data_IF_523218671718
#
_entry.id   IF_523218671718
#
_cell.length_a   1.000
_cell.length_b   1.000
_cell.length_c   1.000
_cell.angle_alpha   90.00
_cell.angle_beta   90.00
_cell.angle_gamma   90.00
#
_symmetry.space_group_name_H-M   'P 1'
#
loop_
_entity.id
_entity.type
_entity.pdbx_description
1 polymer ?
#
# COMPACT_ATOMS: atom_id res chain seq x y z
N UNK A 1 28.31 -14.73 -15.70
CA UNK A 1 27.73 -13.77 -14.30
C UNK A 1 26.00 -13.39 -15.03
N UNK A 2 24.75 -13.64 -13.54
CA UNK A 2 24.07 -13.28 -14.09
C UNK A 2 23.46 -11.79 -13.63
N UNK A 3 23.24 -11.28 -14.79
CA UNK A 3 23.20 -9.91 -14.40
C UNK A 3 21.63 -9.61 -13.79
N UNK A 4 21.60 -9.24 -12.68
CA UNK A 4 20.57 -8.72 -11.75
C UNK A 4 19.73 -7.85 -12.92
N UNK A 5 18.39 -8.21 -13.61
CA UNK A 5 17.70 -7.34 -13.92
C UNK A 5 17.69 -5.90 -13.50
N UNK A 6 17.99 -4.58 -13.71
CA UNK A 6 17.34 -3.18 -13.09
C UNK A 6 16.40 -3.06 -12.43
N UNK A 7 15.81 -3.12 -11.19
CA UNK A 7 14.80 -1.94 -10.30
C UNK A 7 15.27 -1.00 -9.78
N UNK A 8 13.93 -0.30 -10.38
CA UNK A 8 13.62 1.17 -9.73
C UNK A 8 12.54 1.71 -8.74
N UNK A 9 12.77 2.31 -7.40
CA UNK A 9 12.37 2.76 -6.97
C UNK A 9 11.17 3.75 -7.45
N UNK A 10 9.81 3.32 -7.39
CA UNK A 10 8.64 4.90 -8.30
C UNK A 10 8.00 5.53 -7.09
N UNK A 11 8.21 5.29 -5.83
CA UNK A 11 7.53 6.11 -4.85
C UNK A 11 8.02 5.94 -3.56
N UNK A 12 8.74 7.11 -2.53
CA UNK A 12 8.51 6.82 -1.42
C UNK A 12 7.47 5.90 -0.37
N UNK A 13 8.12 5.30 0.84
CA UNK A 13 6.85 4.57 1.43
C UNK A 13 5.95 5.40 1.95
N UNK A 14 4.61 4.40 1.84
CA UNK A 14 2.93 5.13 2.28
C UNK A 14 2.79 4.29 3.23
N UNK A 15 1.91 4.82 3.87
CA UNK A 15 1.13 4.25 5.07
C UNK A 15 -0.23 3.18 4.14
N UNK A 16 -0.62 2.21 4.90
CA UNK A 16 -1.39 1.52 4.11
C UNK A 16 -2.66 1.77 4.99
N UNK A 17 -4.12 2.23 4.63
CA UNK A 17 -5.21 2.89 5.23
C UNK A 17 -6.07 1.48 5.56
N UNK A 18 -6.52 0.82 6.85
CA UNK A 18 -7.65 -0.14 7.27
C UNK A 18 -8.83 0.57 6.79
N UNK A 19 -9.81 0.06 6.54
CA UNK A 19 -11.31 0.32 6.70
C UNK A 19 -12.34 -1.07 7.05
N UNK A 20 -12.55 -0.56 8.10
CA UNK A 20 -14.31 -1.60 8.24
C UNK A 20 -15.22 -0.72 7.97
N UNK A 21 -15.74 -1.20 6.66
CA UNK A 21 -17.06 0.32 6.38
C UNK A 21 -17.92 -0.24 6.90
N UNK A 22 -18.90 0.96 8.06
CA UNK A 22 -20.59 0.15 8.69
C UNK A 22 -21.46 0.29 7.82
N UNK A 23 -21.62 0.34 6.63
CA UNK A 23 -22.45 0.29 5.46
C UNK A 23 -22.65 -1.38 5.19
N UNK A 24 -21.73 -1.48 4.65
CA UNK A 24 -21.38 -3.23 3.84
C UNK A 24 -20.63 -4.03 4.61
N UNK A 25 -19.80 -3.69 5.37
CA UNK A 25 -19.21 -4.41 6.98
C UNK A 25 -18.23 -4.99 6.53
N UNK A 26 -17.87 -4.69 4.99
CA UNK A 26 -16.31 -5.08 4.71
C UNK A 26 -15.15 -4.47 5.27
N UNK A 27 -14.28 -5.10 5.43
CA UNK A 27 -12.70 -4.95 6.17
C UNK A 27 -11.44 -4.93 4.40
N UNK A 28 -11.47 -3.80 4.59
CA UNK A 28 -10.25 -3.15 3.22
C UNK A 28 -9.13 -2.60 3.76
N UNK A 29 -7.88 -3.07 2.80
CA UNK A 29 -6.71 -2.51 3.07
C UNK A 29 -7.03 -1.70 1.84
N UNK A 30 -6.54 -0.16 2.09
CA UNK A 30 -6.69 0.85 0.94
C UNK A 30 -4.72 1.40 0.88
N UNK A 31 -4.07 1.21 -0.35
CA UNK A 31 -2.90 1.14 -0.67
C UNK A 31 -3.06 2.43 -1.90
N UNK A 32 -2.56 3.70 -1.53
CA UNK A 32 -2.65 4.74 -2.49
C UNK A 32 -1.75 5.76 -2.30
N UNK A 33 -0.97 6.41 -3.62
CA UNK A 33 0.33 6.93 -3.43
C UNK A 33 -0.60 8.61 -3.79
N UNK A 34 -1.12 8.79 -2.41
CA UNK A 34 -1.45 9.94 -1.86
C UNK A 34 -1.67 10.36 -0.37
N UNK A 35 -1.96 11.60 -0.18
CA UNK A 35 -1.73 12.00 1.84
C UNK A 35 -3.18 12.16 2.01
N UNK A 36 -4.24 12.33 0.45
CA UNK A 36 -5.16 12.22 0.79
C UNK A 36 -5.91 11.93 1.78
N UNK A 37 -6.95 12.57 2.69
CA UNK A 37 -8.12 11.47 3.37
C UNK A 37 -8.89 10.74 2.84
N UNK A 38 -9.41 9.62 3.59
CA UNK A 38 -10.35 8.73 2.84
C UNK A 38 -11.43 9.12 3.33
N UNK A 39 -12.60 9.71 2.31
CA UNK A 39 -13.91 9.99 2.31
C UNK A 39 -15.24 9.25 2.10
N UNK A 40 -14.86 8.07 1.90
CA UNK A 40 -15.28 7.24 1.32
C UNK A 40 -15.27 5.45 1.37
N UNK A 41 -16.18 4.71 1.51
CA UNK A 41 -15.94 3.59 0.90
C UNK A 41 -15.42 3.01 -0.39
N UNK A 42 -14.35 2.53 -0.31
CA UNK A 42 -14.07 2.14 -1.57
C UNK A 42 -14.90 1.09 -2.78
N UNK A 43 -15.54 0.14 -1.69
CA UNK A 43 -16.11 -0.56 -2.57
C UNK A 43 -17.66 -0.52 -2.77
N UNK A 44 -18.66 0.37 -1.43
CA UNK A 44 -19.83 0.58 -1.45
C UNK A 44 -20.40 1.73 -2.06
N UNK A 45 -18.93 2.79 -2.02
CA UNK A 45 -19.32 4.13 -1.88
C UNK A 45 -19.84 4.79 -0.28
N UNK A 46 -20.17 4.21 0.31
CA UNK A 46 -20.62 4.92 1.66
C UNK A 46 -19.74 5.85 2.46
N UNK A 47 -20.05 7.07 2.69
CA UNK A 47 -19.29 8.61 2.77
C UNK A 47 -19.38 9.04 4.35
N UNK A 48 -20.60 8.33 4.95
CA UNK A 48 -20.63 8.52 6.43
C UNK A 48 -19.78 7.66 6.93
N UNK A 49 -18.32 7.96 7.57
CA UNK A 49 -17.32 7.12 8.07
C UNK A 49 -17.79 7.00 9.50
N UNK A 50 -18.43 7.72 10.58
CA UNK A 50 -18.66 7.74 11.67
C UNK A 50 -19.16 6.56 12.03
N UNK A 51 -19.25 5.77 11.31
CA UNK A 51 -20.13 4.32 12.35
C UNK A 51 -19.01 3.38 11.42
N UNK A 52 -17.98 3.81 10.91
CA UNK A 52 -16.56 3.04 9.95
C UNK A 52 -15.71 3.24 10.80
N UNK A 53 -15.13 2.42 10.90
CA UNK A 53 -13.19 2.45 11.39
C UNK A 53 -12.06 2.94 10.23
N UNK A 54 -11.61 3.72 11.08
CA UNK A 54 -10.21 4.37 9.94
C UNK A 54 -9.19 3.97 10.88
N UNK A 55 -7.91 3.29 10.48
CA UNK A 55 -6.71 3.13 11.07
C UNK A 55 -5.72 3.47 9.73
N UNK A 56 -4.13 3.51 10.45
CA UNK A 56 -3.09 3.73 9.39
C UNK A 56 -2.55 2.61 9.84
N UNK A 57 -2.34 1.33 9.38
CA UNK A 57 -1.20 0.36 9.73
C UNK A 57 -0.28 -0.41 8.59
N UNK A 58 0.46 -0.57 8.78
CA UNK A 58 1.73 -0.89 7.89
C UNK A 58 2.15 0.11 6.59
N UNK A 59 3.13 -0.59 5.51
CA UNK A 59 3.29 0.46 4.66
C UNK A 59 3.42 -0.22 3.16
N UNK A 60 3.50 0.29 2.46
CA UNK A 60 3.75 0.04 0.78
C UNK A 60 4.39 1.04 -0.34
N UNK A 61 5.45 -0.25 -0.65
CA UNK A 61 6.17 1.05 -1.81
C UNK A 61 6.14 0.19 -3.66
N UNK A 62 5.84 0.85 -4.20
CA UNK A 62 5.99 0.85 -5.39
C UNK A 62 7.56 0.69 -6.45
N UNK A 63 8.07 -0.48 -7.25
CA UNK A 63 9.08 -0.83 -7.56
C UNK A 63 8.64 -0.82 -9.30
N UNK A 64 9.74 -0.93 -9.86
CA UNK A 64 9.65 -0.54 -11.60
C UNK A 64 11.03 -1.90 -11.98
N UNK A 65 10.36 -3.46 -12.31
CA UNK A 65 11.42 -3.75 -12.72
C UNK A 65 11.41 -4.01 -14.76
N UNK A 66 12.73 -4.17 -15.27
CA UNK A 66 12.34 -3.57 -16.77
C UNK A 66 12.01 -5.43 -17.33
N UNK A 67 12.35 -6.39 -16.08
CA UNK A 67 11.89 -7.97 -17.06
C UNK A 67 10.15 -8.22 -16.51
N UNK A 68 9.98 -7.05 -15.03
CA UNK A 68 8.45 -8.07 -14.98
C UNK A 68 7.18 -6.72 -14.49
N UNK A 69 7.90 -5.48 -14.97
CA UNK A 69 7.10 -4.26 -14.88
C UNK A 69 7.12 -3.72 -13.50
N UNK A 70 5.97 -3.04 -13.19
CA UNK A 70 5.44 -2.72 -11.88
C UNK A 70 5.28 -3.68 -10.69
N UNK A 71 5.94 -3.79 -9.92
CA UNK A 71 5.54 -4.13 -8.60
C UNK A 71 5.40 -3.64 -7.43
N UNK A 72 4.03 -3.82 -6.77
CA UNK A 72 3.29 -3.07 -5.34
C UNK A 72 4.37 -4.40 -4.26
N UNK A 73 4.69 -3.71 -3.12
CA UNK A 73 5.06 -4.62 -2.25
C UNK A 73 4.82 -3.90 -0.91
N UNK A 74 4.04 -4.83 -0.63
CA UNK A 74 2.87 -4.22 0.73
C UNK A 74 2.88 -4.95 1.85
N UNK A 75 3.65 -4.51 2.78
CA UNK A 75 3.72 -4.82 4.37
C UNK A 75 2.83 -4.52 5.29
N UNK A 76 1.70 -5.75 5.55
CA UNK A 76 0.26 -4.99 6.28
C UNK A 76 0.59 -5.36 7.63
N UNK A 77 1.73 -4.82 8.01
CA UNK A 77 1.96 -5.01 9.52
C UNK A 77 1.81 -3.96 10.50
N UNK A 78 1.33 -4.19 11.71
CA UNK A 78 1.45 -3.01 12.67
C UNK A 78 2.25 -2.52 13.33
N UNK A 79 3.30 -3.34 12.78
CA UNK A 79 5.32 -3.57 13.61
C UNK A 79 5.58 -2.98 12.36
N UNK A 80 5.46 -2.48 11.10
CA UNK A 80 6.37 -1.85 10.13
C UNK A 80 6.08 -0.30 10.12
N UNK A 81 7.04 0.58 10.22
CA UNK A 81 7.33 1.62 10.48
C UNK A 81 7.46 2.55 8.63
N UNK A 82 7.39 3.22 7.88
CA UNK A 82 7.72 3.44 6.82
C UNK A 82 9.23 3.90 6.41
N UNK A 83 9.79 3.91 7.46
CA UNK A 83 11.57 4.00 7.85
C UNK A 83 11.82 2.48 7.41
N UNK A 84 10.95 1.62 7.89
CA UNK A 84 11.54 0.29 7.82
C UNK A 84 11.98 0.03 6.02
N UNK A 85 11.26 0.62 5.28
CA UNK A 85 11.21 0.51 3.68
C UNK A 85 12.28 0.38 3.21
N UNK A 86 13.34 -0.08 2.76
CA UNK A 86 14.47 0.40 1.73
C UNK A 86 14.52 1.08 0.48
N UNK A 87 15.22 2.21 0.32
CA UNK A 87 15.58 2.93 -1.04
C UNK A 87 15.52 2.27 -2.50
N UNK A 88 15.79 0.72 -2.44
CA UNK A 88 16.41 -0.55 -3.40
C UNK A 88 16.07 -1.41 -2.82
N UNK A 89 14.41 -1.61 -2.98
CA UNK A 89 14.30 -2.72 -2.76
C UNK A 89 14.24 -3.99 -4.09
N UNK A 90 13.94 -4.97 -3.75
CA UNK A 90 14.04 -6.24 -4.95
C UNK A 90 12.83 -6.27 -5.77
N UNK A 91 13.09 -6.92 -7.04
CA UNK A 91 11.53 -7.58 -7.46
C UNK A 91 11.51 -9.14 -7.02
N UNK A 92 10.64 -9.69 -6.56
CA UNK A 92 10.71 -11.17 -6.07
C UNK A 92 10.56 -12.41 -7.01
N UNK A 93 10.47 -11.68 -8.53
CA UNK A 93 10.42 -12.54 -9.66
C UNK A 93 11.91 -12.80 -10.39
N UNK A 94 12.67 -11.76 -10.08
CA UNK A 94 13.96 -11.95 -10.75
C UNK A 94 15.28 -13.14 -10.17
#
# INVERSE_FOLDING_TARGET
>A
MIEKPKVTTLTEAKVIHKLHCGECNWKQEIAANTDAEIKCCPWCGWSDLDISTVANEGGFQEIECEKHGKVTVIMPSPNIELLDFMDNLFCPFC
#
